data_IF_513181469030
#
_entry.id   IF_513181469030
#
_cell.length_a   1.000
_cell.length_b   1.000
_cell.length_c   1.000
_cell.angle_alpha   90.00
_cell.angle_beta   90.00
_cell.angle_gamma   90.00
#
_symmetry.space_group_name_H-M   'P 1'
#
loop_
_entity.id
_entity.type
_entity.pdbx_description
1 polymer ?
#
# COMPACT_ATOMS: atom_id res chain seq x y z
N UNK A 1 -23.02 -41.10 -3.54
CA UNK A 1 -23.70 -39.94 -2.71
C UNK A 1 -22.52 -39.67 -1.43
N UNK A 2 -21.69 -38.93 -1.50
CA UNK A 2 -20.49 -38.79 -1.09
C UNK A 2 -20.88 -37.11 -0.50
N UNK A 3 -20.81 -37.10 0.98
CA UNK A 3 -21.33 -35.79 1.56
C UNK A 3 -19.95 -35.54 2.18
N UNK A 4 -19.20 -34.36 1.30
CA UNK A 4 -18.05 -33.36 1.88
C UNK A 4 -18.22 -32.47 2.61
N UNK A 5 -18.04 -32.58 4.23
CA UNK A 5 -17.85 -31.51 4.87
C UNK A 5 -17.04 -30.52 4.76
N UNK A 6 -17.13 -29.43 4.35
CA UNK A 6 -16.22 -28.44 4.62
C UNK A 6 -15.94 -27.88 6.25
N UNK A 7 -15.66 -28.20 7.08
CA UNK A 7 -14.95 -28.04 8.30
C UNK A 7 -14.25 -26.64 7.84
N UNK A 8 -14.82 -25.51 8.62
CA UNK A 8 -14.81 -24.12 8.64
C UNK A 8 -12.45 -23.69 9.36
N UNK A 9 -11.98 -22.73 8.98
CA UNK A 9 -11.30 -21.85 10.08
C UNK A 9 -9.76 -22.56 9.58
N UNK A 10 -9.30 -22.76 8.68
CA UNK A 10 -8.42 -22.25 7.98
C UNK A 10 -7.48 -21.32 8.16
N UNK A 11 -7.25 -20.23 9.69
CA UNK A 11 -7.11 -18.96 9.40
C UNK A 11 -5.89 -19.90 10.16
N UNK A 12 -4.27 -19.69 9.23
CA UNK A 12 -3.05 -20.00 9.42
C UNK A 12 -2.68 -18.96 10.33
N UNK A 13 -2.16 -19.15 11.73
CA UNK A 13 -1.55 -17.66 12.47
C UNK A 13 -0.25 -17.54 11.75
N UNK A 14 -0.73 -15.95 11.57
CA UNK A 14 0.94 -15.36 11.04
C UNK A 14 1.68 -15.09 12.43
N UNK A 15 2.74 -16.03 12.30
CA UNK A 15 3.94 -15.81 12.92
C UNK A 15 4.31 -14.43 13.30
N UNK A 16 4.51 -13.94 13.99
CA UNK A 16 5.47 -12.26 13.87
C UNK A 16 6.66 -12.38 14.01
N UNK A 17 6.99 -11.61 12.40
CA UNK A 17 8.15 -11.34 12.66
C UNK A 17 8.90 -9.60 14.05
N UNK A 18 10.25 -10.69 14.51
CA UNK A 18 10.45 -10.33 15.41
C UNK A 18 11.15 -8.70 15.24
N UNK A 19 10.84 -7.71 15.74
CA UNK A 19 10.74 -6.30 14.99
C UNK A 19 12.51 -5.91 15.25
N UNK A 20 13.55 -6.50 14.90
CA UNK A 20 14.77 -5.87 15.20
C UNK A 20 15.55 -5.69 13.74
N UNK A 21 15.23 -6.50 12.69
CA UNK A 21 15.70 -6.53 11.43
C UNK A 21 15.27 -5.55 10.35
N UNK A 22 14.33 -4.81 10.57
CA UNK A 22 13.99 -4.22 8.88
C UNK A 22 14.04 -2.86 8.95
N UNK A 23 15.02 -1.89 10.15
CA UNK A 23 15.41 -0.82 9.80
C UNK A 23 16.60 0.11 8.98
N UNK A 24 16.98 -0.93 7.93
CA UNK A 24 18.68 -0.26 7.59
C UNK A 24 18.75 -1.09 5.64
N UNK A 25 17.67 -1.31 5.54
CA UNK A 25 18.08 -1.99 4.15
C UNK A 25 16.81 -1.75 3.48
N UNK A 26 16.67 -0.29 1.98
CA UNK A 26 15.64 -0.11 1.77
C UNK A 26 15.16 1.40 1.21
N UNK A 27 15.75 2.59 1.62
CA UNK A 27 15.62 3.86 1.40
C UNK A 27 17.19 4.34 0.47
N UNK A 28 18.04 3.61 -0.23
CA UNK A 28 19.05 4.05 -1.10
C UNK A 28 18.98 3.76 -2.38
N UNK A 29 18.00 3.54 -3.31
CA UNK A 29 18.21 2.61 -4.27
C UNK A 29 17.26 3.11 -5.38
N UNK A 30 16.63 4.14 -5.43
CA UNK A 30 15.56 5.03 -5.99
C UNK A 30 15.76 6.89 -6.61
N UNK A 31 16.71 7.22 -5.53
CA UNK A 31 17.32 8.56 -5.68
C UNK A 31 18.86 8.94 -6.84
N UNK A 32 19.36 7.86 -7.04
CA UNK A 32 20.98 8.02 -7.44
C UNK A 32 20.96 7.19 -9.08
N UNK A 33 20.13 8.00 -10.13
CA UNK A 33 20.63 8.32 -11.04
C UNK A 33 19.58 9.98 -12.49
N UNK A 34 20.22 10.28 -12.03
CA UNK A 34 20.14 11.44 -12.97
C UNK A 34 21.06 12.68 -13.29
N UNK A 35 21.57 12.57 -14.55
CA UNK A 35 23.29 12.40 -14.57
C UNK A 35 23.71 14.27 -14.62
N UNK A 36 24.71 14.16 -14.41
CA UNK A 36 25.84 15.25 -14.64
C UNK A 36 25.81 16.66 -14.06
N UNK A 37 27.17 17.25 -13.46
CA UNK A 37 27.08 18.23 -12.69
C UNK A 37 28.46 18.61 -11.82
N UNK A 38 29.32 19.25 -11.76
CA UNK A 38 30.35 19.41 -10.76
C UNK A 38 30.37 19.72 -9.50
N UNK A 39 31.37 19.69 -8.68
CA UNK A 39 30.84 19.68 -7.66
C UNK A 39 31.94 20.97 -6.75
N UNK A 40 31.51 21.92 -6.90
CA UNK A 40 32.19 23.10 -5.92
C UNK A 40 30.26 24.05 -5.86
N UNK A 41 30.09 23.93 -4.53
CA UNK A 41 29.30 25.12 -3.74
C UNK A 41 28.69 24.85 -2.85
N UNK A 42 29.02 24.41 -1.52
CA UNK A 42 28.74 23.43 -0.46
C UNK A 42 28.95 24.87 0.64
N UNK A 43 28.78 26.20 0.15
CA UNK A 43 28.87 27.10 1.34
C UNK A 43 28.10 28.47 0.98
N UNK A 44 27.11 28.69 1.37
CA UNK A 44 26.39 30.18 1.63
C UNK A 44 24.82 29.92 1.69
N UNK A 45 24.05 29.17 2.33
CA UNK A 45 23.27 28.88 2.70
C UNK A 45 22.56 28.95 4.40
N UNK A 46 23.28 29.58 5.20
CA UNK A 46 23.39 29.39 6.79
C UNK A 46 23.27 30.44 7.11
N UNK A 47 22.00 31.27 7.13
CA UNK A 47 21.44 32.50 8.08
C UNK A 47 20.30 32.46 7.43
N UNK A 48 19.19 32.42 8.47
CA UNK A 48 17.77 33.40 8.18
C UNK A 48 17.11 32.19 8.28
N UNK A 49 16.92 30.91 8.80
CA UNK A 49 15.97 30.41 9.54
C UNK A 49 15.73 30.29 11.16
N UNK A 50 15.72 31.43 12.22
CA UNK A 50 15.30 31.87 13.06
C UNK A 50 14.52 32.96 13.36
N UNK A 51 13.24 32.89 14.23
CA UNK A 51 12.28 33.66 14.35
C UNK A 51 11.23 34.45 13.70
N UNK A 52 10.69 33.09 12.92
CA UNK A 52 8.79 33.44 12.29
C UNK A 52 8.28 32.44 11.95
N UNK A 53 8.24 30.71 12.60
CA UNK A 53 7.83 30.16 12.25
C UNK A 53 6.72 29.38 13.22
N UNK A 54 6.92 29.57 14.62
CA UNK A 54 6.47 29.21 15.69
C UNK A 54 5.18 29.46 15.94
N UNK A 55 4.44 31.10 15.45
CA UNK A 55 3.68 31.36 15.84
C UNK A 55 2.21 31.39 14.44
N UNK A 56 2.24 30.74 13.75
CA UNK A 56 1.64 30.24 12.40
C UNK A 56 1.12 29.11 12.16
N UNK A 57 1.62 27.91 12.94
CA UNK A 57 1.15 26.44 12.87
C UNK A 57 -0.43 26.40 13.60
N UNK A 58 -1.51 27.72 13.65
CA UNK A 58 -2.71 27.02 14.56
C UNK A 58 -3.76 27.36 13.41
N UNK A 59 -3.09 27.27 12.39
CA UNK A 59 -4.46 26.99 11.27
C UNK A 59 -4.71 25.43 10.82
N UNK A 60 -5.35 25.27 11.27
CA UNK A 60 -6.38 23.84 11.22
C UNK A 60 -5.41 22.67 10.88
N UNK A 61 -4.43 21.54 12.06
CA UNK A 61 -4.44 20.37 11.29
C UNK A 61 -5.60 19.64 11.13
N UNK A 62 -5.56 19.59 9.72
CA UNK A 62 -6.96 18.69 9.32
C UNK A 62 -6.77 16.85 10.14
N UNK A 63 -7.67 16.86 10.77
CA UNK A 63 -7.19 15.26 11.23
C UNK A 63 -7.06 14.60 10.30
N UNK A 64 -5.77 13.61 10.63
CA UNK A 64 -5.72 12.57 9.49
C UNK A 64 -6.73 11.98 9.18
N UNK A 65 -7.09 11.76 7.79
CA UNK A 65 -8.42 11.07 7.30
C UNK A 65 -7.91 10.48 5.78
N UNK A 66 -6.55 9.83 6.07
CA UNK A 66 -6.03 9.28 4.92
C UNK A 66 -5.64 7.76 5.30
N UNK A 67 -6.10 6.87 4.47
CA UNK A 67 -6.48 5.12 4.77
C UNK A 67 -5.66 4.60 3.71
N UNK A 68 -5.00 3.43 3.71
CA UNK A 68 -4.06 2.63 2.92
C UNK A 68 -5.42 1.28 3.17
N UNK A 69 -5.99 0.64 1.76
CA UNK A 69 -6.33 -0.18 2.16
C UNK A 69 -5.97 -1.64 1.22
N UNK A 70 -6.36 -2.68 1.31
CA UNK A 70 -6.31 -3.83 0.34
C UNK A 70 -7.56 -4.95 0.43
N UNK A 71 -7.22 -4.93 -1.06
CA UNK A 71 -8.69 -5.61 -1.27
C UNK A 71 -8.41 -7.16 -1.78
N UNK A 72 -8.88 -8.18 -1.20
CA UNK A 72 -8.58 -9.52 -2.04
C UNK A 72 -9.25 -9.85 -3.25
N UNK A 73 -8.65 -9.86 -4.39
CA UNK A 73 -8.89 -10.12 -5.60
C UNK A 73 -9.32 -11.89 -6.11
N UNK A 74 -10.32 -12.00 -6.77
CA UNK A 74 -10.55 -13.28 -7.19
C UNK A 74 -9.24 -13.85 -8.07
N UNK A 75 -9.19 -15.48 -7.93
CA UNK A 75 -8.09 -15.49 -8.63
C UNK A 75 -8.23 -16.26 -10.16
N UNK A 76 -9.71 -15.18 -10.76
CA UNK A 76 -9.69 -15.08 -11.92
C UNK A 76 -9.36 -14.26 -12.77
N UNK A 77 -8.73 -13.03 -11.69
CA UNK A 77 -7.33 -12.13 -12.19
C UNK A 77 -6.21 -12.06 -12.70
N UNK A 78 -5.99 -13.53 -12.95
CA UNK A 78 -4.59 -14.22 -13.12
C UNK A 78 -4.53 -14.67 -14.91
N UNK A 79 -6.04 -14.30 -15.30
CA UNK A 79 -6.22 -14.98 -16.83
C UNK A 79 -6.37 -13.24 -17.37
N UNK A 80 -6.27 -12.55 -16.28
CA UNK A 80 -5.64 -10.62 -17.20
C UNK A 80 -4.29 -10.86 -17.39
N UNK A 81 -4.02 -10.18 -18.71
CA UNK A 81 -2.63 -10.63 -19.26
C UNK A 81 -1.77 -9.27 -18.54
N UNK A 82 -2.51 -8.22 -18.29
CA UNK A 82 -1.50 -7.16 -17.85
C UNK A 82 -1.28 -7.82 -16.28
N UNK A 83 -2.96 -7.71 -15.67
CA UNK A 83 -2.11 -8.49 -14.11
C UNK A 83 -1.11 -9.46 -13.94
N UNK A 84 -1.43 -10.52 -15.06
CA UNK A 84 0.26 -11.49 -15.05
C UNK A 84 1.33 -10.63 -15.29
N UNK A 85 1.58 -10.21 -16.05
CA UNK A 85 2.80 -9.28 -16.67
C UNK A 85 3.00 -8.84 -15.84
N UNK A 86 2.43 -7.95 -14.34
CA UNK A 86 2.91 -6.55 -13.58
C UNK A 86 3.47 -8.25 -12.78
N UNK A 87 3.18 -9.15 -12.39
CA UNK A 87 3.22 -9.63 -11.12
C UNK A 87 4.07 -10.86 -11.71
N UNK A 88 5.55 -11.05 -12.28
CA UNK A 88 6.12 -12.04 -12.83
C UNK A 88 6.47 -13.06 -11.87
N UNK A 89 6.80 -12.44 -10.60
CA UNK A 89 7.38 -13.34 -9.11
C UNK A 89 6.22 -14.01 -8.13
N UNK A 90 5.15 -14.16 -8.83
CA UNK A 90 3.97 -14.45 -8.07
C UNK A 90 4.01 -16.24 -7.98
N UNK A 91 3.96 -16.20 -6.67
CA UNK A 91 3.54 -17.92 -5.85
C UNK A 91 2.17 -17.86 -6.14
N UNK A 92 1.92 -19.13 -7.38
CA UNK A 92 0.86 -20.03 -7.05
C UNK A 92 0.23 -20.70 -5.96
N UNK A 93 -0.55 -20.03 -5.57
CA UNK A 93 -1.45 -20.48 -4.07
C UNK A 93 -1.71 -19.30 -3.70
N UNK A 94 -0.69 -18.47 -3.55
CA UNK A 94 -0.72 -17.15 -2.93
C UNK A 94 -2.44 -16.16 -3.10
N UNK A 95 -2.53 -15.46 -2.45
CA UNK A 95 -3.62 -14.30 -2.43
C UNK A 95 -3.22 -13.21 -3.64
N UNK A 96 -4.12 -13.04 -4.38
CA UNK A 96 -3.99 -11.33 -5.28
C UNK A 96 -4.78 -10.41 -4.90
N UNK A 97 -3.98 -9.46 -4.47
CA UNK A 97 -5.02 -8.67 -3.95
C UNK A 97 -4.67 -6.94 -4.60
N UNK A 98 -5.19 -5.94 -4.29
CA UNK A 98 -5.19 -4.77 -4.88
C UNK A 98 -4.97 -3.64 -3.67
N UNK A 99 -3.97 -2.86 -4.11
CA UNK A 99 -3.25 -2.15 -2.51
C UNK A 99 -4.08 -0.56 -3.28
N UNK A 100 -4.24 -0.02 -2.41
CA UNK A 100 -4.56 1.59 -2.38
C UNK A 100 -4.89 2.67 -1.48
N UNK A 101 -4.53 3.91 -1.59
CA UNK A 101 -4.79 5.00 -0.78
C UNK A 101 -5.72 5.62 -0.79
N UNK A 102 -7.32 6.26 0.30
CA UNK A 102 -8.11 6.96 -0.03
C UNK A 102 -8.31 7.88 1.50
N UNK A 103 -9.09 9.19 1.07
CA UNK A 103 -9.66 9.59 1.81
C UNK A 103 -10.87 9.42 2.27
N UNK A 104 -11.52 8.37 2.02
CA UNK A 104 -12.28 8.28 2.52
C UNK A 104 -12.55 7.02 3.16
N UNK A 105 -13.65 6.17 4.61
CA UNK A 105 -13.08 5.10 4.70
C UNK A 105 -13.06 3.72 4.05
N UNK A 106 -11.99 2.71 4.31
CA UNK A 106 -12.44 1.77 3.26
C UNK A 106 -13.15 0.89 3.01
N UNK A 107 -13.97 0.64 3.39
CA UNK A 107 -15.28 -0.04 3.36
C UNK A 107 -16.45 1.07 2.55
N UNK A 108 -16.56 2.43 2.19
CA UNK A 108 -16.67 2.95 1.78
C UNK A 108 -16.41 3.41 0.05
N UNK A 109 -15.09 3.09 0.45
CA UNK A 109 -14.22 3.31 -0.99
C UNK A 109 -14.41 2.13 -1.47
N UNK A 110 -14.53 1.03 -0.82
CA UNK A 110 -14.73 -0.22 -1.21
C UNK A 110 -16.12 -0.52 -2.18
N UNK A 111 -17.34 -0.20 -1.23
CA UNK A 111 -18.48 -0.01 -2.29
C UNK A 111 -18.30 0.87 -3.40
N UNK A 112 -17.92 1.72 -3.50
CA UNK A 112 -18.24 2.57 -4.22
C UNK A 112 -17.36 2.16 -5.74
N UNK A 113 -16.04 0.93 -6.11
CA UNK A 113 -15.16 0.11 -6.31
C UNK A 113 -16.47 -0.50 -6.69
N UNK A 114 -17.18 -1.17 -6.16
CA UNK A 114 -18.27 -2.36 -6.51
C UNK A 114 -18.80 -1.93 -7.77
N UNK A 115 -19.74 -0.61 -7.08
CA UNK A 115 -20.78 0.40 -7.64
C UNK A 115 -20.08 0.97 -9.37
N UNK A 116 -19.01 0.85 -9.17
CA UNK A 116 -18.20 1.19 -10.79
C UNK A 116 -18.09 2.56 -10.50
N UNK A 117 -18.01 3.47 -9.32
CA UNK A 117 -18.07 4.84 -9.28
C UNK A 117 -16.47 5.49 -8.43
N UNK A 118 -15.61 6.30 -9.24
CA UNK A 118 -14.40 6.45 -9.45
C UNK A 118 -13.50 5.11 -9.33
N UNK A 119 -14.19 3.73 -10.11
CA UNK A 119 -13.38 2.59 -9.41
C UNK A 119 -12.43 2.30 -10.19
N UNK A 120 -11.44 1.35 -9.89
CA UNK A 120 -10.84 0.35 -10.24
C UNK A 120 -11.14 -0.94 -11.21
N UNK A 121 -11.01 -1.40 -12.47
CA UNK A 121 -11.42 -2.52 -13.04
C UNK A 121 -11.08 -3.71 -12.62
N UNK A 122 -10.30 -4.21 -11.81
CA UNK A 122 -9.64 -5.01 -11.02
C UNK A 122 -10.37 -5.26 -9.82
N UNK A 123 -10.39 -4.05 -9.30
CA UNK A 123 -11.54 -4.32 -8.10
C UNK A 123 -13.01 -4.37 -8.18
N UNK A 124 -13.42 -3.55 -9.55
CA UNK A 124 -15.14 -3.60 -9.21
C UNK A 124 -15.17 -5.14 -10.16
N UNK A 125 -14.47 -5.61 -10.77
CA UNK A 125 -14.72 -7.12 -11.61
C UNK A 125 -14.14 -8.30 -10.45
N UNK A 126 -12.90 -8.44 -9.76
CA UNK A 126 -12.82 -9.27 -9.36
C UNK A 126 -12.65 -9.27 -7.93
N UNK A 127 -12.93 -8.00 -7.15
CA UNK A 127 -12.85 -7.36 -5.74
C UNK A 127 -13.74 -8.94 -5.29
N UNK A 128 -13.42 -9.24 -3.64
CA UNK A 128 -13.67 -9.81 -2.92
C UNK A 128 -14.69 -9.46 -1.59
N UNK A 129 -13.37 -8.91 -1.11
CA UNK A 129 -13.11 -8.48 0.02
C UNK A 129 -12.57 -7.50 0.86
N UNK A 130 -12.40 -6.72 1.73
CA UNK A 130 -11.06 -6.19 2.67
C UNK A 130 -10.21 -7.17 3.32
N UNK A 131 -8.96 -6.96 3.68
CA UNK A 131 -8.29 -7.80 4.62
C UNK A 131 -8.03 -6.53 5.38
N UNK A 132 -8.32 -6.46 6.88
CA UNK A 132 -8.04 -4.89 7.23
C UNK A 132 -6.48 -5.62 8.28
N UNK A 133 -6.40 -6.83 8.42
CA UNK A 133 -5.20 -7.11 9.23
C UNK A 133 -3.97 -7.03 8.79
N UNK A 134 -3.79 -6.71 7.36
CA UNK A 134 -2.70 -5.82 6.28
C UNK A 134 -2.50 -4.94 6.40
N UNK A 135 -3.31 -3.62 6.87
CA UNK A 135 -3.61 -2.38 6.88
C UNK A 135 -3.74 -1.69 8.10
N UNK A 136 -4.54 -1.93 8.71
CA UNK A 136 -5.51 -1.13 10.21
C UNK A 136 -4.40 -0.25 10.75
N UNK A 137 -3.42 -1.52 11.26
CA UNK A 137 -2.89 -0.92 11.86
C UNK A 137 -1.83 0.22 12.03
N UNK A 138 -1.76 0.69 10.41
CA UNK A 138 -1.15 2.08 9.93
C UNK A 138 -2.39 3.41 9.91
N UNK A 139 -3.40 3.08 10.00
CA UNK A 139 -4.34 3.96 9.60
C UNK A 139 -5.32 5.06 10.91
N UNK A 140 -5.69 5.96 10.98
CA UNK A 140 -5.42 6.57 10.04
C UNK A 140 -3.85 7.50 10.08
N UNK A 141 -3.59 7.83 8.93
CA UNK A 141 -2.08 8.90 8.48
C UNK A 141 -2.69 9.77 7.39
N UNK A 142 -1.76 11.05 7.58
CA UNK A 142 -1.32 12.05 6.89
C UNK A 142 -1.52 11.73 5.12
N UNK A 143 -1.83 12.28 4.07
CA UNK A 143 -2.24 12.19 2.52
C UNK A 143 -0.59 11.66 2.44
N UNK A 144 0.50 11.85 2.51
CA UNK A 144 1.87 11.81 2.14
C UNK A 144 2.34 10.36 2.77
N UNK A 145 2.06 10.41 3.60
CA UNK A 145 2.03 8.70 4.25
C UNK A 145 1.20 7.99 4.00
N UNK A 146 0.37 8.07 3.87
CA UNK A 146 -0.71 7.33 2.57
C UNK A 146 -0.24 6.66 1.62
N UNK A 147 0.51 7.90 0.68
CA UNK A 147 0.95 7.46 -0.79
C UNK A 147 2.14 6.81 -0.21
N UNK A 148 3.59 7.17 0.25
CA UNK A 148 4.41 6.39 0.91
C UNK A 148 4.13 4.82 1.22
N UNK A 149 3.09 4.91 1.91
CA UNK A 149 2.69 3.42 2.44
C UNK A 149 2.68 2.43 1.55
N UNK A 150 1.19 2.96 0.75
CA UNK A 150 0.79 2.24 -0.27
C UNK A 150 1.60 1.53 -1.18
N UNK A 151 2.64 2.60 -1.24
CA UNK A 151 4.01 1.48 -2.36
C UNK A 151 4.57 0.92 -1.82
N UNK A 152 5.27 1.16 -0.12
CA UNK A 152 6.01 0.14 0.96
C UNK A 152 4.93 -1.23 0.99
N UNK A 153 3.85 -0.92 1.34
CA UNK A 153 2.81 -2.29 1.70
C UNK A 153 2.62 -3.23 0.04
N UNK A 154 2.17 -2.47 -0.88
CA UNK A 154 2.65 -3.22 -2.76
C UNK A 154 3.86 -4.09 -2.69
N UNK A 155 4.69 -3.03 -2.29
CA UNK A 155 6.50 -3.80 -2.11
C UNK A 155 6.74 -5.45 -1.40
N UNK A 156 6.67 -4.84 -0.18
CA UNK A 156 6.21 -6.05 0.69
C UNK A 156 5.40 -7.17 0.60
N UNK A 157 4.37 -7.22 0.31
CA UNK A 157 3.01 -7.63 -0.62
C UNK A 157 3.42 -9.20 -1.34
N UNK A 158 4.44 -8.41 -2.81
CA UNK A 158 4.86 -9.15 -3.52
C UNK A 158 5.97 -9.86 -3.53
N UNK A 159 7.23 -9.24 -2.26
CA UNK A 159 8.08 -9.95 -1.83
C UNK A 159 7.80 -11.65 -1.12
N UNK A 160 6.94 -11.26 -0.46
CA UNK A 160 6.36 -12.51 0.06
C UNK A 160 5.42 -13.34 -0.75
N UNK A 161 5.27 -13.20 -2.18
CA UNK A 161 5.11 -13.74 -3.06
C UNK A 161 3.38 -13.86 -3.52
N UNK A 162 3.24 -12.66 -2.92
CA UNK A 162 1.19 -12.13 -3.63
C UNK A 162 1.25 -11.31 -4.59
N UNK A 163 -0.02 -12.02 -5.65
CA UNK A 163 -0.41 -10.71 -6.62
C UNK A 163 -0.81 -10.44 -6.24
N UNK A 164 0.07 -8.95 -6.91
CA UNK A 164 -0.06 -7.36 -6.17
C UNK A 164 -0.87 -6.08 -7.60
N UNK A 165 -1.52 -6.17 -7.67
CA UNK A 165 -2.22 -4.71 -8.39
C UNK A 165 -2.31 -3.01 -7.57
N UNK A 166 -1.40 -2.83 -8.26
CA UNK A 166 -1.43 -1.22 -8.08
C UNK A 166 -1.61 -0.15 -8.62
N UNK A 167 -2.51 0.99 -8.45
CA UNK A 167 -2.80 1.56 -9.87
C UNK A 167 -3.42 2.99 -9.23
#
# INVERSE_FOLDING_TARGET
MMKRSYDGDGVRQFERPNLRTWFLVGVLRVWANRRHGSPLLASRYTVLYSCACTHLNATLRRRNHYHVYVIELSKDVLYEGGFRKANPDYIIGKPCVYVGMTGLDPDVRFDKHKAGIQSNRYVQQFGLRLLPHLYEVYNPMPYDGARDMEVELAIGLREEGFGVWQA
#
